data_IF_169504256420
#
_entry.id   IF_169504256420
#
_cell.length_a   1.000
_cell.length_b   1.000
_cell.length_c   1.000
_cell.angle_alpha   90.00
_cell.angle_beta   90.00
_cell.angle_gamma   90.00
#
_symmetry.space_group_name_H-M   'P 1'
#
loop_
_entity.id
_entity.type
_entity.pdbx_description
1 polymer ?
#
# COMPACT_ATOMS: atom_id res chain seq x y z
N UNK A 1 -15.62 -41.85 14.38
CA UNK A 1 -13.94 -40.61 13.84
C UNK A 1 -14.99 -39.45 13.20
N UNK A 2 -14.42 -37.81 13.79
CA UNK A 2 -14.93 -36.84 13.36
C UNK A 2 -14.73 -36.66 12.14
N UNK A 3 -15.98 -35.99 11.15
CA UNK A 3 -15.30 -36.20 9.71
C UNK A 3 -14.79 -34.73 9.30
N UNK A 4 -13.91 -35.03 8.13
CA UNK A 4 -12.87 -33.64 7.85
C UNK A 4 -13.73 -32.49 7.70
N UNK A 5 -14.73 -32.57 7.30
CA UNK A 5 -15.72 -30.68 7.41
C UNK A 5 -15.99 -30.40 8.96
N UNK A 6 -15.93 -31.39 10.21
CA UNK A 6 -16.02 -30.44 11.02
C UNK A 6 -14.74 -30.02 11.43
N UNK A 7 -13.49 -30.30 11.09
CA UNK A 7 -12.20 -29.78 11.49
C UNK A 7 -11.78 -28.47 10.29
N UNK A 8 -12.24 -28.81 9.12
CA UNK A 8 -12.37 -27.67 7.95
C UNK A 8 -12.98 -26.30 8.71
N UNK A 9 -14.61 -26.22 9.20
CA UNK A 9 -15.01 -25.40 9.86
C UNK A 9 -14.51 -25.16 11.14
N UNK A 10 -13.79 -25.94 11.77
CA UNK A 10 -12.58 -24.90 13.13
C UNK A 10 -12.03 -24.22 12.80
N UNK A 11 -11.38 -24.94 12.11
CA UNK A 11 -10.11 -23.81 11.05
C UNK A 11 -10.03 -23.07 10.99
N UNK A 12 -11.51 -22.74 9.83
CA UNK A 12 -11.84 -21.52 9.69
C UNK A 12 -12.46 -20.55 10.48
N UNK A 13 -13.36 -20.60 11.54
CA UNK A 13 -13.78 -20.22 13.00
C UNK A 13 -12.47 -19.90 13.89
N UNK A 14 -11.08 -20.47 13.76
CA UNK A 14 -9.64 -19.83 14.47
C UNK A 14 -9.51 -18.70 13.87
N UNK A 15 -9.00 -19.39 12.31
CA UNK A 15 -8.48 -18.27 11.13
C UNK A 15 -9.51 -16.52 11.81
N UNK A 16 -10.59 -16.40 11.52
CA UNK A 16 -11.72 -15.67 12.37
C UNK A 16 -11.24 -15.19 13.42
N UNK A 17 -11.24 -15.95 14.42
CA UNK A 17 -11.03 -15.37 15.45
C UNK A 17 -9.53 -14.97 15.53
N UNK A 18 -8.57 -15.53 15.00
CA UNK A 18 -7.21 -15.19 15.10
C UNK A 18 -7.33 -13.37 14.83
N UNK A 19 -7.61 -13.19 13.66
CA UNK A 19 -7.92 -11.96 12.96
C UNK A 19 -8.33 -10.89 13.56
N UNK A 20 -10.08 -11.27 14.44
CA UNK A 20 -10.71 -10.20 15.48
C UNK A 20 -9.67 -9.84 16.13
N UNK A 21 -9.01 -11.58 17.03
CA UNK A 21 -8.38 -10.42 18.31
C UNK A 21 -7.29 -10.19 17.98
N UNK A 22 -6.32 -10.09 16.65
CA UNK A 22 -5.61 -9.11 15.98
C UNK A 22 -6.20 -7.45 16.07
N UNK A 23 -7.61 -7.51 15.81
CA UNK A 23 -8.26 -5.91 15.74
C UNK A 23 -8.27 -5.76 17.04
N UNK A 24 -8.60 -6.63 18.03
CA UNK A 24 -9.16 -6.11 19.37
C UNK A 24 -8.11 -6.00 20.68
N UNK A 25 -6.51 -5.95 19.72
CA UNK A 25 -4.87 -5.69 20.82
C UNK A 25 -4.90 -4.51 20.55
N UNK A 26 -5.76 -3.75 20.48
CA UNK A 26 -5.10 -2.27 20.65
C UNK A 26 -3.68 -1.80 21.16
N UNK A 27 -2.37 -1.95 20.43
CA UNK A 27 -1.23 -1.61 20.84
C UNK A 27 -1.19 -0.61 21.41
N UNK A 28 -0.46 -0.26 22.89
CA UNK A 28 -0.87 0.89 23.72
C UNK A 28 -0.54 2.18 23.08
N UNK A 29 -1.61 2.83 22.37
CA UNK A 29 -1.47 4.30 22.18
C UNK A 29 -0.70 5.37 21.89
N UNK A 30 0.70 4.91 23.29
CA UNK A 30 1.61 5.71 23.38
C UNK A 30 2.51 6.16 23.03
N UNK A 31 2.92 4.97 21.75
CA UNK A 31 4.38 5.40 20.77
C UNK A 31 3.44 5.66 19.59
N UNK A 32 2.11 5.99 19.22
CA UNK A 32 1.98 6.27 17.47
C UNK A 32 2.50 7.53 17.02
N UNK A 33 3.45 7.79 16.24
CA UNK A 33 3.77 8.67 15.59
C UNK A 33 2.52 10.04 15.07
N UNK A 34 1.25 9.35 14.30
CA UNK A 34 0.31 9.83 14.06
C UNK A 34 -1.15 8.85 14.12
N UNK A 35 -2.17 9.82 14.26
CA UNK A 35 -3.08 8.47 15.02
C UNK A 35 -4.00 8.02 13.89
N UNK A 36 -3.58 8.45 12.53
CA UNK A 36 -3.81 7.71 11.75
C UNK A 36 -3.44 6.72 11.14
N UNK A 37 -2.12 5.99 11.64
CA UNK A 37 -0.99 4.79 12.06
C UNK A 37 -1.78 3.99 13.21
N UNK A 38 -2.50 4.17 14.04
CA UNK A 38 -3.45 3.23 14.81
C UNK A 38 -4.40 2.47 14.05
N UNK A 39 -4.50 2.84 13.23
CA UNK A 39 -5.32 1.87 12.30
C UNK A 39 -4.37 0.63 11.02
N UNK A 40 -4.39 -1.06 11.84
CA UNK A 40 -3.50 -1.54 10.97
C UNK A 40 -3.41 -1.72 9.37
N UNK A 41 -4.40 -1.38 9.15
CA UNK A 41 -4.39 -1.54 7.91
C UNK A 41 -3.45 -0.77 6.67
N UNK A 42 -3.20 0.22 7.83
CA UNK A 42 -2.19 1.62 7.42
C UNK A 42 -0.94 1.59 7.82
N UNK A 43 -0.84 1.12 9.10
CA UNK A 43 0.41 1.09 9.85
C UNK A 43 1.45 0.05 9.08
N UNK A 44 0.99 -1.38 8.83
CA UNK A 44 1.98 -2.57 8.25
C UNK A 44 0.15 -2.98 7.04
N UNK A 45 0.34 -2.44 6.10
CA UNK A 45 -0.45 -2.38 4.84
C UNK A 45 -0.15 -3.59 4.13
N UNK A 46 1.01 -4.35 4.05
CA UNK A 46 1.42 -5.22 3.32
C UNK A 46 2.18 -6.13 3.95
N UNK A 47 1.96 -6.71 5.69
CA UNK A 47 2.24 -7.41 6.29
C UNK A 47 1.55 -8.89 6.47
N UNK A 48 0.71 -8.76 5.78
CA UNK A 48 0.01 -9.91 5.78
C UNK A 48 -0.26 -10.79 4.07
N UNK A 49 0.73 -9.91 3.25
CA UNK A 49 0.78 -9.67 1.84
C UNK A 49 2.24 -10.52 1.48
N UNK A 50 2.46 -11.61 0.58
CA UNK A 50 3.63 -12.15 0.12
C UNK A 50 4.11 -11.83 -1.18
N UNK A 51 4.97 -10.08 -0.73
CA UNK A 51 5.03 -9.42 -2.14
C UNK A 51 6.02 -10.14 -2.75
N UNK A 52 5.98 -11.20 -4.13
CA UNK A 52 7.16 -11.13 -4.44
C UNK A 52 8.64 -9.96 -4.95
N UNK A 53 9.02 -9.59 -4.15
CA UNK A 53 10.42 -9.26 -4.48
C UNK A 53 11.33 -9.40 -5.73
N UNK A 54 11.30 -10.65 -5.86
CA UNK A 54 12.04 -11.26 -6.58
C UNK A 54 11.95 -11.94 -7.83
N UNK A 55 10.42 -11.50 -8.14
CA UNK A 55 10.26 -11.27 -9.60
C UNK A 55 9.88 -10.29 -10.59
N UNK A 56 10.32 -8.87 -9.15
CA UNK A 56 10.23 -7.62 -9.84
C UNK A 56 11.51 -7.08 -10.61
N UNK A 57 11.31 -7.00 -11.95
CA UNK A 57 12.35 -6.55 -12.78
C UNK A 57 11.82 -5.42 -13.72
N UNK A 58 13.09 -3.80 -13.09
CA UNK A 58 12.42 -2.42 -13.48
C UNK A 58 12.69 -2.57 -14.90
N UNK A 59 13.76 -3.62 -15.49
CA UNK A 59 14.38 -3.27 -16.44
C UNK A 59 13.34 -3.92 -17.74
N UNK A 60 12.44 -4.80 -17.08
CA UNK A 60 11.36 -5.38 -18.06
C UNK A 60 10.31 -4.58 -18.25
N UNK A 61 9.63 -3.72 -17.04
CA UNK A 61 9.41 -3.05 -17.03
C UNK A 61 8.93 -1.50 -18.24
N UNK A 62 10.61 -1.15 -18.19
CA UNK A 62 11.33 -0.02 -18.90
C UNK A 62 10.81 -0.61 -20.90
N UNK A 63 11.26 -2.11 -20.89
CA UNK A 63 11.33 -2.78 -21.78
C UNK A 63 9.90 -3.65 -22.48
N UNK A 64 9.25 -3.64 -21.70
CA UNK A 64 7.85 -4.53 -22.40
C UNK A 64 6.79 -3.43 -21.76
N UNK A 65 6.93 -2.55 -20.85
CA UNK A 65 5.92 -1.95 -20.64
C UNK A 65 5.34 -2.35 -18.80
N UNK A 66 4.46 -1.57 -18.59
CA UNK A 66 3.84 -1.85 -17.02
C UNK A 66 2.59 -2.61 -16.90
N UNK A 67 2.74 -4.37 -16.55
CA UNK A 67 1.57 -4.50 -16.39
C UNK A 67 0.67 -4.50 -15.07
N UNK A 68 -0.66 -3.65 -14.96
CA UNK A 68 -0.94 -3.55 -13.63
C UNK A 68 -1.30 -4.57 -13.10
N UNK A 69 -1.53 -6.10 -13.28
CA UNK A 69 -1.71 -6.89 -12.89
C UNK A 69 -1.00 -7.36 -11.87
N UNK A 70 0.73 -7.40 -12.00
CA UNK A 70 1.67 -7.37 -11.08
C UNK A 70 1.71 -6.46 -9.78
N UNK A 71 0.78 -5.11 -9.89
CA UNK A 71 0.12 -4.26 -8.88
C UNK A 71 -0.98 -4.18 -8.04
N UNK A 72 -1.27 -5.32 -8.40
CA UNK A 72 -3.04 -5.24 -8.14
C UNK A 72 -3.42 -5.33 -6.11
N UNK A 73 -2.40 -6.28 -5.62
CA UNK A 73 -2.39 -5.96 -4.36
C UNK A 73 -1.91 -4.67 -3.43
N UNK A 74 -1.18 -3.92 -4.20
CA UNK A 74 -0.85 -2.02 -3.98
C UNK A 74 -2.40 -1.55 -4.34
N UNK A 75 -2.79 -1.81 -5.65
CA UNK A 75 -3.55 -0.99 -5.86
C UNK A 75 -4.91 -1.71 -4.91
N UNK A 76 -5.58 -2.98 -4.80
CA UNK A 76 -6.30 -3.08 -3.81
C UNK A 76 -6.20 -2.66 -2.16
N UNK A 77 -5.11 -2.07 -1.67
CA UNK A 77 -4.46 -2.11 -0.74
C UNK A 77 -5.25 0.12 -0.69
N UNK A 78 -4.30 0.47 -1.55
CA UNK A 78 -4.69 1.76 -1.84
C UNK A 78 -5.87 2.16 -2.03
N UNK A 79 -6.77 1.32 -2.55
CA UNK A 79 -8.74 1.72 -2.66
C UNK A 79 -9.39 1.56 -1.97
N UNK A 80 -8.74 0.28 -0.42
CA UNK A 80 -9.42 0.06 1.00
C UNK A 80 -8.82 1.62 1.60
N UNK A 81 -7.32 1.74 1.42
CA UNK A 81 -6.85 3.15 2.39
C UNK A 81 -7.47 4.30 1.21
N UNK A 82 -7.46 4.91 0.89
CA UNK A 82 -8.29 5.69 0.00
C UNK A 82 -10.22 5.97 1.10
N UNK A 83 -10.87 5.25 0.64
CA UNK A 83 -11.76 4.72 1.56
C UNK A 83 -11.95 5.53 3.10
N UNK A 84 -10.83 5.76 3.83
CA UNK A 84 -10.21 6.24 4.92
C UNK A 84 -10.13 7.71 4.41
N UNK A 85 -9.07 7.84 3.89
CA UNK A 85 -8.44 9.40 3.68
C UNK A 85 -7.73 9.17 2.58
N UNK A 86 -7.52 10.46 1.58
CA UNK A 86 -5.82 10.75 1.42
C UNK A 86 -4.74 10.31 1.51
N UNK A 87 -4.86 10.89 2.74
CA UNK A 87 -3.13 10.87 3.74
C UNK A 87 -3.43 9.58 3.93
N UNK A 88 -4.50 8.40 3.73
CA UNK A 88 -4.23 7.15 4.25
C UNK A 88 -3.83 6.48 2.85
N UNK A 89 -4.47 7.03 1.71
CA UNK A 89 -3.69 6.20 0.37
C UNK A 89 -2.18 6.47 -0.05
N UNK A 90 -2.17 7.86 0.81
CA UNK A 90 -0.51 8.36 0.51
C UNK A 90 0.17 7.86 1.12
N UNK A 91 -0.25 7.24 2.65
CA UNK A 91 0.61 6.03 3.28
C UNK A 91 0.68 5.14 3.08
N UNK A 92 -0.09 3.86 2.55
CA UNK A 92 -0.01 3.18 1.84
C UNK A 92 0.73 2.75 0.42
N UNK A 93 0.76 3.81 -0.08
CA UNK A 93 1.62 3.71 -1.17
C UNK A 93 2.91 4.14 -1.29
N UNK A 94 3.28 4.79 -0.20
CA UNK A 94 4.90 5.32 0.30
C UNK A 94 5.23 3.88 0.89
N UNK A 95 4.53 3.39 1.73
CA UNK A 95 4.74 2.15 2.00
C UNK A 95 5.42 0.42 1.34
N UNK A 96 4.78 1.00 -0.01
CA UNK A 96 5.25 -0.60 -1.06
C UNK A 96 6.43 -0.66 -1.34
N UNK A 97 6.91 -2.13 -0.84
CA UNK A 97 8.29 -2.36 -0.82
C UNK A 97 9.43 -2.31 -2.15
N UNK A 98 8.49 -2.46 -3.45
CA UNK A 98 8.86 -2.11 -4.43
C UNK A 98 9.64 -0.67 -5.05
N UNK A 99 8.34 0.35 -4.25
CA UNK A 99 8.98 1.57 -4.19
C UNK A 99 10.34 1.50 -3.50
N UNK A 100 10.74 1.00 -2.36
CA UNK A 100 11.70 1.23 -2.03
C UNK A 100 13.35 0.69 -2.25
N UNK A 101 13.01 -0.55 -3.35
CA UNK A 101 14.02 -1.26 -4.19
C UNK A 101 14.40 -0.35 -5.53
N UNK A 102 12.89 0.31 -6.31
CA UNK A 102 13.39 1.57 -7.13
C UNK A 102 14.61 2.61 -6.81
N UNK A 103 13.73 3.20 -5.53
CA UNK A 103 14.38 4.46 -5.36
C UNK A 103 16.04 3.76 -5.11
N UNK A 104 16.44 2.96 -4.30
CA UNK A 104 17.28 2.39 -4.36
C UNK A 104 18.76 2.15 -5.30
N UNK A 105 17.67 1.47 -6.52
CA UNK A 105 18.92 0.72 -7.10
C UNK A 105 18.93 1.92 -8.66
N UNK A 106 17.36 2.48 -8.53
CA UNK A 106 17.19 3.60 -10.19
C UNK A 106 17.76 4.65 -9.64
N UNK A 107 17.95 5.64 -10.55
CA UNK A 107 17.87 6.85 -10.78
C UNK A 107 16.53 7.43 -10.34
N UNK A 108 17.03 8.86 -9.79
CA UNK A 108 15.45 9.97 -9.24
C UNK A 108 14.18 10.20 -9.98
N UNK A 109 14.63 10.13 -11.38
CA UNK A 109 14.34 10.62 -12.57
C UNK A 109 13.44 9.17 -12.56
N UNK A 110 13.90 8.13 -12.96
CA UNK A 110 13.17 7.00 -13.31
C UNK A 110 12.36 6.71 -12.31
N UNK A 111 12.84 6.34 -10.82
CA UNK A 111 11.91 6.22 -9.67
C UNK A 111 10.60 6.86 -9.46
N UNK A 112 10.57 8.29 -10.33
CA UNK A 112 9.51 9.34 -10.19
C UNK A 112 8.73 8.94 -11.01
N UNK A 113 9.20 8.93 -12.32
CA UNK A 113 8.65 8.16 -13.19
C UNK A 113 7.93 6.79 -12.96
N UNK A 114 7.90 6.01 -12.29
CA UNK A 114 7.57 4.68 -11.87
C UNK A 114 6.75 4.98 -10.75
N UNK A 115 6.69 5.84 -10.21
CA UNK A 115 5.99 6.42 -9.09
C UNK A 115 4.51 7.18 -9.16
N UNK A 116 4.70 7.85 -10.39
CA UNK A 116 3.95 8.93 -11.71
C UNK A 116 2.92 7.58 -12.25
N UNK A 117 3.78 6.41 -12.98
CA UNK A 117 3.10 5.26 -14.09
C UNK A 117 2.36 4.46 -12.66
N UNK A 118 2.32 3.93 -11.57
CA UNK A 118 1.85 3.47 -10.72
C UNK A 118 0.15 4.65 -10.32
N UNK A 119 0.25 5.32 -9.84
CA UNK A 119 -1.07 6.92 -9.50
C UNK A 119 -1.67 6.63 -10.36
N UNK A 120 -1.08 7.06 -11.83
CA UNK A 120 -2.03 7.42 -12.85
C UNK A 120 -2.99 5.79 -13.58
N UNK A 121 -1.99 4.66 -13.50
CA UNK A 121 -2.67 3.12 -13.81
C UNK A 121 -3.47 3.33 -12.70
N UNK A 122 -3.43 3.60 -11.31
CA UNK A 122 -4.56 3.70 -10.43
C UNK A 122 -5.30 4.37 -10.41
N UNK A 123 -5.22 5.43 -11.12
CA UNK A 123 -6.67 6.25 -11.63
C UNK A 123 -7.37 5.76 -13.03
N UNK A 124 -6.69 5.65 -13.66
CA UNK A 124 -7.28 4.62 -14.69
C UNK A 124 -8.06 3.45 -14.65
N UNK A 125 -7.62 2.53 -13.25
CA UNK A 125 -8.61 1.52 -13.23
C UNK A 125 -9.31 1.83 -12.12
N UNK A 126 -9.69 2.70 -10.97
CA UNK A 126 -10.46 3.01 -9.92
C UNK A 126 -11.38 3.91 -10.23
N UNK A 127 -10.84 5.05 -11.19
CA UNK A 127 -11.86 6.35 -10.82
C UNK A 127 -12.28 6.64 -12.64
N UNK A 128 -11.74 5.76 -13.73
CA UNK A 128 -11.91 6.09 -15.29
C UNK A 128 -11.39 7.36 -15.62
N UNK A 129 -10.11 7.34 -14.73
CA UNK A 129 -9.21 8.96 -15.27
C UNK A 129 -8.70 8.44 -16.63
N UNK A 130 -8.27 9.33 -17.42
CA UNK A 130 -7.31 9.56 -18.43
C UNK A 130 -6.14 9.75 -17.68
N UNK A 131 -5.20 9.69 -18.67
CA UNK A 131 -3.68 10.14 -17.85
C UNK A 131 -3.96 11.75 -17.70
N UNK A 132 -4.25 12.32 -18.94
CA UNK A 132 -3.99 13.98 -18.40
C UNK A 132 -5.08 14.07 -16.84
N UNK A 133 -6.14 13.99 -17.14
CA UNK A 133 -6.86 13.34 -15.88
C UNK A 133 -6.20 12.92 -14.47
N UNK A 134 -5.28 12.13 -14.59
CA UNK A 134 -4.83 11.52 -13.11
C UNK A 134 -3.49 12.28 -13.12
N UNK A 135 -3.00 13.18 -13.91
CA UNK A 135 -1.39 13.81 -13.67
C UNK A 135 -1.82 15.30 -12.93
N UNK A 136 -3.12 15.73 -13.70
CA UNK A 136 -4.02 16.71 -12.84
C UNK A 136 -4.49 16.68 -11.77
N UNK A 137 -4.90 15.63 -11.53
CA UNK A 137 -4.60 14.81 -9.80
C UNK A 137 -3.78 15.27 -9.19
N UNK A 138 -2.71 14.10 -9.36
CA UNK A 138 -1.38 14.05 -8.79
C UNK A 138 -0.97 15.48 -8.22
N UNK A 139 -0.78 16.51 -9.42
CA UNK A 139 -0.54 17.69 -9.16
C UNK A 139 -1.25 18.51 -8.31
N UNK A 140 -2.15 18.27 -7.74
CA UNK A 140 -3.33 18.87 -7.06
C UNK A 140 -2.73 19.49 -5.94
N UNK A 141 -2.96 20.40 -5.09
CA UNK A 141 -2.63 21.03 -3.62
C UNK A 141 -2.91 20.17 -2.62
N UNK A 142 -3.86 19.23 -3.23
CA UNK A 142 -4.92 18.45 -1.94
C UNK A 142 -3.82 17.32 -1.95
N UNK A 143 -4.01 16.69 -3.59
CA UNK A 143 -2.88 15.41 -3.29
C UNK A 143 -1.39 15.25 -2.71
N UNK A 144 -0.65 16.81 -3.24
CA UNK A 144 0.63 17.54 -2.71
C UNK A 144 0.88 17.23 -1.12
N UNK A 145 -0.09 18.28 -1.09
CA UNK A 145 0.02 17.92 0.74
C UNK A 145 -0.09 16.65 1.43
N UNK A 146 -1.06 15.88 1.32
CA UNK A 146 -1.58 14.43 1.71
C UNK A 146 -0.31 13.85 1.39
N UNK A 147 0.55 13.44 0.21
CA UNK A 147 1.97 12.77 0.40
C UNK A 147 2.90 13.43 0.86
N UNK A 148 2.72 15.02 0.99
CA UNK A 148 4.23 14.94 1.47
C UNK A 148 3.51 15.12 3.61
N UNK A 149 2.31 15.10 3.74
CA UNK A 149 2.41 14.94 4.73
C UNK A 149 2.69 13.36 5.56
N UNK A 150 1.77 12.54 4.34
CA UNK A 150 2.60 10.86 4.26
C UNK A 150 3.94 10.78 4.43
N UNK A 151 4.82 11.19 3.48
CA UNK A 151 5.93 11.53 3.55
C UNK A 151 6.87 11.79 5.16
N UNK A 152 6.42 12.87 5.32
CA UNK A 152 6.87 13.26 6.82
C UNK A 152 6.36 12.23 8.06
N UNK A 153 5.32 11.69 7.80
CA UNK A 153 4.81 10.62 9.15
C UNK A 153 5.88 9.37 8.94
N UNK A 154 6.17 8.95 7.60
CA UNK A 154 6.66 7.57 7.90
C UNK A 154 7.83 7.89 8.12
N UNK A 155 8.74 9.27 8.00
CA UNK A 155 10.08 9.46 7.92
C UNK A 155 10.68 9.54 9.58
N UNK A 156 9.27 10.06 10.24
CA UNK A 156 9.56 10.13 11.90
C UNK A 156 9.02 8.69 12.42
N UNK A 157 8.36 7.55 11.97
CA UNK A 157 8.11 6.53 12.10
C UNK A 157 9.87 5.59 11.92
N UNK A 158 9.86 5.91 10.82
CA UNK A 158 11.89 5.11 10.68
C UNK A 158 12.35 5.71 11.62
N UNK A 159 12.46 6.57 11.71
CA UNK A 159 13.52 7.58 12.72
C UNK A 159 13.48 7.29 14.77
N UNK A 160 12.31 6.39 14.50
CA UNK A 160 12.03 5.71 15.90
C UNK A 160 12.14 4.96 16.12
N UNK A 161 12.48 3.40 14.73
CA UNK A 161 12.14 2.41 14.86
C UNK A 161 13.31 1.67 15.26
#
# INVERSE_FOLDING_TARGET
MASADKQKKRAQRAKTKARQNRMGKLRPQANVVHPILANPLIDEPFDDVEIDLSSFDFKDIEENGFDPAHFDDLFQTMKTAEGISLLALCLVFLQYPVLELVVAEESEDAATDFMMGLLIVYRAIFHEDDEDAAVAWISSEAFQSAYNEASAILQKKNARA
#
